data_IF_068206683484
#
_entry.id   IF_068206683484
#
_cell.length_a   1.000
_cell.length_b   1.000
_cell.length_c   1.000
_cell.angle_alpha   90.00
_cell.angle_beta   90.00
_cell.angle_gamma   90.00
#
_symmetry.space_group_name_H-M   'P 1'
#
loop_
_entity.id
_entity.type
_entity.pdbx_description
1 polymer ?
#
# COMPACT_ATOMS: atom_id res chain seq x y z
N UNK A 1 42.30 -71.41 -18.51
CA UNK A 1 42.27 -69.79 -18.41
C UNK A 1 41.06 -69.51 -18.82
N UNK A 2 40.40 -68.63 -17.88
CA UNK A 2 39.73 -67.31 -18.90
C UNK A 2 39.60 -66.75 -17.28
N UNK A 3 39.87 -65.05 -18.33
CA UNK A 3 40.17 -63.98 -17.36
C UNK A 3 38.35 -63.62 -16.52
N UNK A 4 38.62 -63.04 -15.26
CA UNK A 4 37.34 -62.93 -14.56
C UNK A 4 37.56 -61.23 -14.46
N UNK A 5 36.80 -60.22 -15.18
CA UNK A 5 36.68 -58.55 -14.84
C UNK A 5 36.41 -58.28 -13.56
N UNK A 6 36.94 -57.91 -12.96
CA UNK A 6 36.45 -56.76 -11.92
C UNK A 6 35.64 -55.95 -12.15
N UNK A 7 34.54 -56.16 -11.70
CA UNK A 7 32.92 -55.63 -11.62
C UNK A 7 33.48 -54.72 -10.08
N UNK A 8 34.48 -53.27 -10.51
CA UNK A 8 34.85 -52.45 -9.51
C UNK A 8 33.37 -51.57 -9.86
N UNK A 9 32.29 -51.06 -9.15
CA UNK A 9 31.34 -50.36 -9.09
C UNK A 9 32.65 -49.12 -8.17
N UNK A 10 31.97 -47.72 -8.54
CA UNK A 10 32.93 -47.07 -8.34
C UNK A 10 32.72 -45.98 -7.01
N UNK A 11 33.87 -46.40 -5.91
CA UNK A 11 33.21 -45.88 -4.63
C UNK A 11 32.83 -44.20 -4.77
N UNK A 12 33.07 -43.66 -5.46
CA UNK A 12 32.98 -42.41 -5.74
C UNK A 12 31.22 -42.19 -5.90
N UNK A 13 30.63 -42.48 -6.51
CA UNK A 13 29.32 -42.64 -6.26
C UNK A 13 28.42 -43.01 -4.88
N UNK A 14 28.98 -43.16 -3.86
CA UNK A 14 28.73 -43.27 -2.32
C UNK A 14 29.25 -42.15 -1.63
N UNK A 15 30.21 -41.45 -2.18
CA UNK A 15 31.18 -40.56 -1.56
C UNK A 15 30.11 -39.35 -1.90
N UNK A 16 29.70 -39.18 -3.17
CA UNK A 16 28.92 -37.89 -3.76
C UNK A 16 27.08 -37.64 -3.16
N UNK A 17 26.94 -38.94 -2.42
CA UNK A 17 25.04 -39.21 -1.70
C UNK A 17 25.61 -38.81 -0.44
N UNK A 18 26.43 -39.14 0.16
CA UNK A 18 27.13 -38.51 1.11
C UNK A 18 27.07 -37.08 1.93
N UNK A 19 27.84 -36.31 0.65
CA UNK A 19 28.19 -34.82 0.77
C UNK A 19 27.09 -33.95 0.41
N UNK A 20 25.61 -34.72 -0.05
CA UNK A 20 24.15 -34.15 -0.46
C UNK A 20 23.48 -34.08 0.78
N UNK A 21 23.93 -34.87 1.42
CA UNK A 21 22.92 -34.93 2.85
C UNK A 21 23.35 -34.66 4.28
N UNK A 22 24.33 -33.78 4.29
CA UNK A 22 24.76 -33.24 5.42
C UNK A 22 24.08 -32.20 5.64
N UNK A 23 23.09 -32.02 6.70
CA UNK A 23 22.32 -30.79 7.10
C UNK A 23 23.46 -30.24 8.14
N UNK A 24 23.37 -29.04 7.94
CA UNK A 24 24.47 -28.29 8.67
C UNK A 24 23.74 -27.78 9.98
N UNK A 25 23.75 -28.43 11.13
CA UNK A 25 22.70 -27.75 12.05
C UNK A 25 23.64 -26.70 12.99
N UNK A 26 23.26 -25.60 13.01
CA UNK A 26 23.65 -24.47 13.91
C UNK A 26 22.99 -23.60 15.02
N UNK A 27 23.22 -24.59 15.96
CA UNK A 27 22.93 -24.67 17.50
C UNK A 27 23.02 -22.98 18.35
N UNK A 28 22.43 -22.22 17.64
CA UNK A 28 21.70 -20.96 18.21
C UNK A 28 21.24 -21.20 19.87
N UNK A 29 22.65 -20.79 20.95
CA UNK A 29 22.24 -20.78 22.29
C UNK A 29 21.52 -19.54 22.78
N UNK A 30 20.08 -18.64 22.79
CA UNK A 30 19.80 -17.62 23.42
C UNK A 30 19.81 -17.41 24.64
N UNK A 31 20.77 -17.06 25.55
CA UNK A 31 20.92 -16.74 26.74
C UNK A 31 20.08 -15.45 26.81
N UNK A 32 18.96 -15.86 27.47
CA UNK A 32 18.01 -14.80 27.86
C UNK A 32 18.69 -13.72 29.04
N UNK A 33 19.01 -12.71 28.82
CA UNK A 33 19.45 -12.19 30.04
C UNK A 33 18.15 -11.35 30.97
N UNK A 34 18.50 -12.48 32.31
CA UNK A 34 17.80 -11.93 33.12
C UNK A 34 17.22 -10.17 33.22
N UNK A 35 16.20 -9.72 33.86
CA UNK A 35 16.39 -8.07 33.30
C UNK A 35 16.67 -7.25 32.73
N UNK A 36 17.32 -7.90 31.37
CA UNK A 36 18.43 -7.39 30.94
C UNK A 36 18.25 -5.85 30.38
N UNK A 37 19.10 -5.22 30.37
CA UNK A 37 19.26 -3.81 29.01
C UNK A 37 18.17 -3.63 28.49
N UNK A 38 17.29 -2.72 28.62
CA UNK A 38 16.29 -2.67 27.54
C UNK A 38 17.28 -1.88 26.14
N UNK A 39 16.90 -2.13 25.04
CA UNK A 39 17.81 -1.88 23.69
C UNK A 39 16.62 -1.08 23.31
N UNK A 40 15.39 -1.48 22.91
CA UNK A 40 14.60 -0.27 22.60
C UNK A 40 13.01 -0.83 22.95
N UNK A 41 12.74 0.13 22.64
CA UNK A 41 11.03 -0.01 22.77
C UNK A 41 10.51 0.33 21.85
N UNK A 42 10.00 -0.41 21.11
CA UNK A 42 8.97 -0.53 19.86
C UNK A 42 7.46 0.19 20.20
N UNK A 43 7.16 1.01 19.52
CA UNK A 43 5.89 1.56 18.71
C UNK A 43 4.38 0.19 18.86
N UNK A 44 3.53 0.34 19.64
CA UNK A 44 2.26 -0.47 19.38
C UNK A 44 1.90 -0.54 18.22
N UNK A 45 1.86 0.31 17.37
CA UNK A 45 1.81 0.44 15.85
C UNK A 45 3.17 0.02 14.86
N UNK A 46 3.71 -0.62 15.76
CA UNK A 46 5.00 -0.87 14.95
C UNK A 46 4.65 -2.22 13.34
N UNK A 47 3.75 -3.13 13.83
CA UNK A 47 3.75 -4.04 12.08
C UNK A 47 2.42 -3.58 11.30
N UNK A 48 2.67 -2.61 11.12
CA UNK A 48 1.70 -1.68 9.62
C UNK A 48 2.15 -2.09 8.47
N UNK A 49 0.87 -1.97 7.93
CA UNK A 49 0.79 -2.13 6.52
C UNK A 49 0.32 -0.87 5.28
N UNK A 50 0.61 -1.41 4.35
CA UNK A 50 0.43 -0.36 3.61
C UNK A 50 -0.58 -0.72 2.04
N UNK A 51 -1.04 0.44 1.24
CA UNK A 51 -2.50 0.19 0.29
C UNK A 51 -1.59 0.91 -0.70
N UNK A 52 -1.61 0.27 -2.09
CA UNK A 52 -0.60 1.38 -2.96
C UNK A 52 -1.73 2.47 -3.41
N UNK A 53 -1.33 3.82 -3.51
CA UNK A 53 -1.42 4.65 -4.69
C UNK A 53 -2.76 4.18 -5.83
N UNK A 54 -2.09 3.15 -6.83
CA UNK A 54 -2.43 2.52 -8.09
C UNK A 54 -3.89 2.24 -7.35
N UNK A 55 -4.38 2.12 -6.57
CA UNK A 55 -5.45 1.47 -6.25
C UNK A 55 -6.82 2.20 -6.13
N UNK A 56 -6.42 3.66 -5.97
CA UNK A 56 -7.51 4.87 -6.69
C UNK A 56 -7.18 5.64 -7.80
N UNK A 57 -6.66 4.34 -8.85
CA UNK A 57 -6.86 4.61 -9.95
C UNK A 57 -8.33 4.11 -10.82
N UNK A 58 -9.02 3.48 -10.06
CA UNK A 58 -10.22 3.04 -10.51
C UNK A 58 -11.14 2.53 -9.22
N UNK A 59 -12.51 3.51 -8.97
CA UNK A 59 -13.62 3.29 -8.09
C UNK A 59 -13.80 1.97 -7.88
N UNK A 60 -13.44 1.07 -8.60
CA UNK A 60 -14.15 -0.19 -8.80
C UNK A 60 -13.29 -0.99 -8.09
N UNK A 61 -12.39 -0.61 -7.89
CA UNK A 61 -11.28 -1.30 -6.84
C UNK A 61 -11.03 -0.53 -5.21
N UNK A 62 -11.35 0.50 -4.97
CA UNK A 62 -11.70 1.15 -3.94
C UNK A 62 -12.76 0.32 -2.94
N UNK A 63 -13.39 0.12 -3.93
CA UNK A 63 -14.81 -1.08 -3.25
C UNK A 63 -14.70 -1.84 -2.39
N UNK A 64 -13.24 -2.63 -2.88
CA UNK A 64 -12.77 -3.62 -2.03
C UNK A 64 -12.16 -3.51 -0.86
N UNK A 65 -11.99 -2.64 -0.46
CA UNK A 65 -12.13 -2.13 0.84
C UNK A 65 -13.01 -1.56 1.72
N UNK A 66 -14.13 -1.85 1.25
CA UNK A 66 -15.46 -1.95 1.75
C UNK A 66 -15.81 -3.63 1.91
N UNK A 67 -15.26 -4.57 1.50
CA UNK A 67 -15.55 -6.08 1.80
C UNK A 67 -15.21 -6.63 2.95
N UNK A 68 -16.35 -6.77 4.05
CA UNK A 68 -16.08 -7.82 5.00
C UNK A 68 -14.81 -8.42 5.69
N UNK A 69 -14.68 -9.33 4.50
CA UNK A 69 -13.26 -9.48 4.88
C UNK A 69 -11.51 -9.20 4.71
N UNK A 70 -11.70 -8.34 3.98
CA UNK A 70 -10.86 -7.48 4.16
C UNK A 70 -10.61 -6.40 5.37
N UNK A 71 -11.69 -6.02 6.01
CA UNK A 71 -12.28 -5.01 7.41
C UNK A 71 -11.77 -6.07 8.60
N UNK A 72 -12.03 -7.55 8.37
CA UNK A 72 -12.31 -8.41 9.52
C UNK A 72 -10.55 -9.16 9.33
N UNK A 73 -9.78 -8.96 8.74
CA UNK A 73 -8.12 -8.85 8.52
C UNK A 73 -7.61 -7.78 8.64
N UNK A 74 -8.05 -6.67 8.16
CA UNK A 74 -7.49 -5.09 9.11
C UNK A 74 -7.20 -5.03 10.17
N UNK A 75 -9.01 -5.04 10.76
CA UNK A 75 -8.62 -5.09 12.21
C UNK A 75 -7.93 -5.92 12.96
N UNK A 76 -7.91 -7.47 12.71
CA UNK A 76 -6.75 -7.99 13.58
C UNK A 76 -5.58 -7.81 13.63
N UNK A 77 -5.32 -6.46 12.85
CA UNK A 77 -3.99 -6.29 12.73
C UNK A 77 -3.89 -4.66 13.43
N UNK A 78 -5.17 -4.40 14.13
CA UNK A 78 -5.19 -2.96 15.22
C UNK A 78 -4.38 -3.23 16.46
N UNK A 79 -3.66 -2.50 16.66
CA UNK A 79 -3.00 -1.39 16.60
C UNK A 79 -2.29 -1.23 15.45
N UNK A 80 -2.36 -0.09 14.19
CA UNK A 80 -1.28 -0.27 13.53
C UNK A 80 -1.66 1.20 12.45
N UNK A 81 -0.76 1.28 11.85
CA UNK A 81 -0.31 2.17 10.51
C UNK A 81 -1.27 1.41 9.73
N UNK A 82 -2.45 2.32 8.56
CA UNK A 82 -2.47 1.78 6.87
C UNK A 82 -1.35 3.15 6.24
N UNK A 83 -0.58 3.22 6.09
CA UNK A 83 0.08 3.93 4.88
C UNK A 83 -0.97 3.68 3.14
N UNK A 84 -1.34 5.34 2.81
CA UNK A 84 -1.56 5.03 1.39
C UNK A 84 -0.66 5.75 0.53
N UNK A 85 -0.11 5.36 0.55
CA UNK A 85 1.32 5.81 -1.08
C UNK A 85 1.73 4.96 -2.12
N UNK A 86 3.16 4.85 -2.65
CA UNK A 86 3.47 4.20 -3.85
C UNK A 86 3.87 5.09 -4.82
N UNK A 87 4.44 4.20 -6.09
CA UNK A 87 4.92 4.95 -7.46
C UNK A 87 3.81 6.02 -7.48
N UNK A 88 2.76 5.32 -7.63
CA UNK A 88 1.39 6.20 -8.60
C UNK A 88 1.21 7.66 -7.67
N UNK A 89 1.35 7.63 -6.17
CA UNK A 89 1.61 8.59 -4.86
C UNK A 89 1.80 10.11 -6.08
N UNK A 90 2.82 10.11 -6.67
CA UNK A 90 3.56 11.14 -7.21
C UNK A 90 2.44 11.39 -8.89
N UNK A 91 1.60 11.28 -9.21
CA UNK A 91 1.26 11.31 -10.60
C UNK A 91 -0.35 11.42 -9.70
N UNK A 92 -0.69 11.62 -8.82
CA UNK A 92 -2.38 11.85 -8.24
C UNK A 92 -2.27 13.06 -7.92
N UNK A 93 -3.98 13.52 -8.26
CA UNK A 93 -4.13 14.83 -7.98
C UNK A 93 -5.81 14.90 -7.69
N UNK A 94 -5.58 15.67 -6.34
CA UNK A 94 -7.29 15.48 -5.49
C UNK A 94 -8.15 16.45 -6.61
N UNK A 95 -9.05 15.73 -6.85
CA UNK A 95 -10.10 16.83 -7.41
C UNK A 95 -11.68 16.90 -6.63
N UNK A 96 -11.93 18.23 -5.53
CA UNK A 96 -12.91 18.51 -4.74
C UNK A 96 -13.99 18.27 -6.29
N UNK A 97 -15.35 18.01 -5.40
CA UNK A 97 -16.27 17.66 -6.63
C UNK A 97 -16.70 19.25 -6.94
N UNK A 98 -16.31 19.97 -7.99
CA UNK A 98 -16.57 21.10 -8.69
C UNK A 98 -16.29 21.03 -9.90
N UNK A 99 -17.00 21.17 -10.77
CA UNK A 99 -16.86 21.33 -12.73
C UNK A 99 -16.58 20.01 -13.25
N UNK A 100 -17.25 19.00 -12.95
CA UNK A 100 -17.89 18.49 -14.57
C UNK A 100 -17.87 19.27 -15.59
N UNK A 101 -17.21 19.40 -16.78
CA UNK A 101 -17.82 19.59 -17.94
C UNK A 101 -17.50 18.25 -18.92
N UNK A 102 -18.19 17.42 -18.38
CA UNK A 102 -18.44 16.25 -19.31
C UNK A 102 -19.99 15.42 -18.74
N UNK A 103 -20.44 14.97 -20.29
CA UNK A 103 -22.04 14.77 -19.85
C UNK A 103 -22.63 13.91 -18.43
N UNK A 104 -22.90 14.78 -17.50
CA UNK A 104 -23.46 14.18 -16.38
C UNK A 104 -24.38 12.98 -16.65
N UNK A 105 -23.92 12.02 -17.02
CA UNK A 105 -24.95 10.61 -17.68
C UNK A 105 -24.09 9.06 -16.31
N UNK A 106 -23.99 9.37 -15.06
CA UNK A 106 -24.61 8.92 -13.80
C UNK A 106 -25.08 9.01 -12.81
N UNK A 107 -26.49 8.95 -13.12
CA UNK A 107 -27.60 9.40 -12.29
C UNK A 107 -27.40 7.89 -11.14
N UNK A 108 -27.54 8.97 -9.82
CA UNK A 108 -27.35 7.81 -8.76
C UNK A 108 -29.17 6.83 -8.32
N UNK A 109 -29.81 7.57 -9.37
CA UNK A 109 -31.41 6.83 -9.35
C UNK A 109 -31.57 5.90 -10.34
N UNK A 110 -29.99 5.23 -11.33
CA UNK A 110 -30.38 4.03 -11.93
C UNK A 110 -29.88 2.65 -11.20
N UNK A 111 -30.04 3.04 -10.29
CA UNK A 111 -28.57 1.68 -9.52
C UNK A 111 -29.08 1.18 -8.95
N UNK A 112 -30.87 1.31 -8.24
CA UNK A 112 -31.57 0.82 -7.43
C UNK A 112 -32.57 -0.31 -8.42
N UNK A 113 -32.16 -0.21 -9.35
CA UNK A 113 -33.41 -1.64 -10.32
C UNK A 113 -32.70 -2.18 -10.96
N UNK A 114 -31.57 -2.79 -11.27
CA UNK A 114 -30.83 -3.74 -11.11
C UNK A 114 -30.64 -4.79 -10.11
N UNK A 115 -32.13 -5.60 -9.65
CA UNK A 115 -31.91 -6.67 -8.49
C UNK A 115 -30.34 -7.72 -8.90
N UNK A 116 -29.36 -7.82 -8.42
CA UNK A 116 -28.26 -8.41 -8.33
C UNK A 116 -27.09 -7.95 -8.13
N UNK A 117 -27.22 -6.45 -7.27
CA UNK A 117 -25.61 -5.90 -7.20
C UNK A 117 -24.95 -6.17 -5.62
N UNK A 118 -25.75 -7.63 -4.77
CA UNK A 118 -25.33 -8.68 -3.67
C UNK A 118 -24.35 -9.71 -4.07
N UNK A 119 -23.38 -9.87 -4.90
CA UNK A 119 -22.42 -10.73 -4.68
C UNK A 119 -21.70 -10.28 -6.18
N UNK A 120 -20.58 -9.10 -6.00
CA UNK A 120 -19.93 -9.18 -7.00
C UNK A 120 -18.85 -9.81 -6.47
N UNK A 121 -18.39 -11.31 -6.84
CA UNK A 121 -17.23 -12.14 -6.78
C UNK A 121 -16.52 -11.68 -6.35
N UNK A 122 -15.33 -11.79 -5.12
CA UNK A 122 -14.39 -10.90 -5.22
C UNK A 122 -13.38 -11.73 -6.39
N UNK A 123 -13.25 -12.59 -6.39
CA UNK A 123 -12.58 -13.76 -7.59
C UNK A 123 -12.81 -12.70 -9.61
N UNK A 124 -14.08 -11.95 -9.23
CA UNK A 124 -14.56 -11.27 -10.55
C UNK A 124 -13.24 -9.44 -9.96
N UNK A 125 -13.58 -9.31 -8.93
CA UNK A 125 -12.87 -8.02 -9.08
C UNK A 125 -11.50 -8.21 -8.79
N UNK A 126 -11.06 -9.41 -8.32
CA UNK A 126 -9.64 -10.14 -8.42
C UNK A 126 -9.44 -10.18 -10.15
N UNK A 127 -9.90 -10.57 -11.01
CA UNK A 127 -9.59 -11.04 -11.78
C UNK A 127 -9.16 -9.56 -13.30
N UNK A 128 -10.61 -8.65 -12.61
CA UNK A 128 -10.25 -7.47 -13.27
C UNK A 128 -8.73 -6.68 -12.66
N UNK A 129 -8.59 -6.91 -11.52
CA UNK A 129 -7.92 -6.21 -10.88
C UNK A 129 -6.33 -7.08 -11.58
N UNK A 130 -5.87 -7.97 -11.52
CA UNK A 130 -4.72 -8.49 -12.64
C UNK A 130 -4.71 -8.43 -14.07
N UNK A 131 -5.80 -8.08 -14.68
CA UNK A 131 -5.83 -7.19 -16.01
C UNK A 131 -5.61 -5.74 -15.89
N UNK A 132 -6.11 -5.59 -14.68
CA UNK A 132 -5.58 -3.70 -14.88
C UNK A 132 -4.28 -3.33 -14.34
N UNK A 133 -3.91 -4.32 -13.34
CA UNK A 133 -1.91 -4.37 -13.51
C UNK A 133 -1.22 -4.39 -14.15
N UNK A 134 -1.96 -5.00 -15.32
CA UNK A 134 -0.94 -5.08 -16.94
C UNK A 134 -1.39 -4.49 -17.73
N UNK A 135 -2.21 -3.35 -17.44
CA UNK A 135 -2.48 -1.93 -18.18
C UNK A 135 -1.51 -0.83 -17.48
N UNK A 136 -1.47 -0.85 -16.46
CA UNK A 136 -0.71 -0.19 -15.42
C UNK A 136 0.61 0.40 -16.24
N UNK A 137 1.51 -0.62 -17.14
CA UNK A 137 2.56 0.09 -17.50
C UNK A 137 2.62 0.95 -18.99
N UNK A 138 1.42 1.68 -19.34
CA UNK A 138 1.50 2.54 -20.15
C UNK A 138 0.45 3.64 -20.14
N UNK A 139 0.84 4.82 -20.51
CA UNK A 139 0.32 6.39 -19.82
C UNK A 139 -0.05 7.03 -18.69
N UNK A 140 1.11 7.69 -17.55
CA UNK A 140 1.53 8.20 -16.40
C UNK A 140 1.10 9.61 -16.52
N UNK A 141 -0.25 9.92 -17.46
CA UNK A 141 -0.67 11.02 -17.59
C UNK A 141 -1.37 11.20 -15.90
N UNK A 142 -0.79 12.17 -15.40
CA UNK A 142 -1.84 13.16 -13.80
C UNK A 142 -3.16 12.64 -13.85
N UNK A 143 -2.99 11.60 -13.42
CA UNK A 143 -4.59 11.05 -12.77
C UNK A 143 -5.43 11.89 -11.33
N UNK A 144 -6.48 11.77 -11.84
CA UNK A 144 -7.55 12.80 -10.77
C UNK A 144 -7.75 11.58 -9.90
N UNK A 145 -8.19 12.23 -8.44
CA UNK A 145 -8.96 11.10 -7.94
C UNK A 145 -9.62 11.88 -7.05
N UNK A 146 -11.45 11.25 -7.11
CA UNK A 146 -12.04 11.91 -6.28
C UNK A 146 -12.26 11.78 -4.80
N UNK A 147 -12.82 12.93 -4.77
CA UNK A 147 -13.18 13.09 -3.06
C UNK A 147 -13.70 11.70 -2.16
N UNK A 148 -14.66 11.02 -2.86
CA UNK A 148 -15.38 9.73 -2.51
C UNK A 148 -14.14 8.61 -2.18
N UNK A 149 -12.77 8.52 -2.88
CA UNK A 149 -11.67 7.80 -2.65
C UNK A 149 -11.39 7.68 -1.33
N UNK A 150 -11.23 9.22 -1.00
CA UNK A 150 -10.67 9.73 0.16
C UNK A 150 -11.68 9.06 1.17
N UNK A 151 -12.94 9.49 0.93
CA UNK A 151 -13.66 9.32 1.88
C UNK A 151 -13.96 7.43 2.37
N UNK A 152 -13.71 6.78 1.17
CA UNK A 152 -13.40 5.14 1.26
C UNK A 152 -12.50 4.73 2.01
N UNK A 153 -11.08 5.28 1.76
CA UNK A 153 -10.24 5.05 2.65
C UNK A 153 -9.63 5.28 4.29
N UNK A 154 -10.46 6.84 4.36
CA UNK A 154 -10.51 7.04 5.52
C UNK A 154 -11.91 6.22 6.39
N UNK A 155 -12.43 5.82 5.60
CA UNK A 155 -13.41 5.24 6.53
C UNK A 155 -13.05 3.26 6.57
N UNK A 156 -12.23 2.78 6.01
CA UNK A 156 -11.53 1.44 6.03
C UNK A 156 -10.81 1.73 7.08
N UNK A 157 -9.75 2.94 7.35
CA UNK A 157 -8.87 2.76 8.08
C UNK A 157 -9.47 2.81 9.78
N UNK A 158 -10.06 4.21 9.95
CA UNK A 158 -11.32 4.21 10.97
C UNK A 158 -11.70 3.00 11.58
N UNK A 159 -12.24 2.49 10.69
CA UNK A 159 -13.88 1.55 10.71
C UNK A 159 -12.70 -0.17 11.48
N UNK A 160 -11.11 0.12 10.49
CA UNK A 160 -10.54 -1.40 10.87
C UNK A 160 -9.50 -0.98 12.24
N UNK A 161 -9.95 0.23 13.20
CA UNK A 161 -8.88 0.23 14.01
C UNK A 161 -7.40 0.65 13.57
N UNK A 162 -7.34 1.66 12.33
CA UNK A 162 -6.13 1.68 11.79
C UNK A 162 -5.78 3.25 11.61
N UNK A 163 -4.24 3.87 11.71
CA UNK A 163 -4.28 4.97 12.01
C UNK A 163 -4.01 5.20 10.52
N UNK A 164 -4.60 6.39 9.27
CA UNK A 164 -3.95 6.23 8.11
C UNK A 164 -2.78 7.30 7.90
N UNK A 165 -2.02 7.00 6.84
CA UNK A 165 -1.17 8.09 6.31
C UNK A 165 -1.15 8.22 5.06
N UNK A 166 -1.57 8.84 4.35
CA UNK A 166 -1.51 9.34 3.30
C UNK A 166 -0.83 10.43 2.64
N UNK A 167 -0.37 9.82 1.41
CA UNK A 167 0.54 10.45 0.71
C UNK A 167 0.53 11.16 -0.53
N UNK A 168 0.88 12.45 -0.22
CA UNK A 168 0.82 13.89 -1.32
C UNK A 168 1.72 13.24 -2.18
N UNK A 169 1.49 14.48 -3.49
CA UNK A 169 2.08 14.35 -4.82
C UNK A 169 3.04 15.72 -4.39
N UNK A 170 4.76 14.95 -4.52
CA UNK A 170 6.00 16.04 -4.70
C UNK A 170 6.08 16.60 -6.35
N UNK A 171 5.32 16.12 -7.08
CA UNK A 171 5.38 16.11 -8.45
C UNK A 171 4.94 17.49 -9.19
N UNK A 172 3.95 18.30 -8.18
CA UNK A 172 3.43 19.16 -8.22
C UNK A 172 4.03 20.41 -8.42
N UNK A 173 4.77 20.88 -9.90
CA UNK A 173 5.65 21.77 -9.28
C UNK A 173 4.96 23.89 -10.27
N UNK A 174 5.48 24.53 -9.66
CA UNK A 174 5.53 25.55 -9.65
C UNK A 174 6.78 25.70 -11.43
N UNK A 175 6.42 27.42 -11.67
CA UNK A 175 7.26 27.67 -13.02
C UNK A 175 8.73 27.87 -12.44
N UNK A 176 8.83 28.39 -11.40
CA UNK A 176 9.84 28.69 -10.69
C UNK A 176 10.84 26.94 -10.27
N UNK A 177 10.18 25.44 -10.29
CA UNK A 177 10.61 24.51 -9.84
C UNK A 177 10.05 24.31 -8.33
N UNK A 178 9.38 25.11 -7.62
CA UNK A 178 8.72 25.11 -6.00
C UNK A 178 7.44 23.84 -5.95
N UNK A 179 7.55 23.67 -4.71
CA UNK A 179 6.40 22.40 -4.75
C UNK A 179 5.00 23.05 -4.44
N UNK A 180 4.07 23.44 -6.06
CA UNK A 180 2.68 23.81 -6.25
C UNK A 180 1.97 22.80 -4.65
N UNK A 181 1.68 23.55 -3.84
CA UNK A 181 1.27 22.47 -2.64
C UNK A 181 -0.59 23.23 -3.00
N UNK A 182 -0.92 23.86 -3.63
CA UNK A 182 -2.36 24.53 -4.08
C UNK A 182 -3.08 22.97 -3.81
N UNK A 183 -3.15 21.83 -4.44
CA UNK A 183 -3.57 20.82 -4.25
C UNK A 183 -3.86 20.12 -2.99
N UNK A 184 -2.77 20.20 -2.64
CA UNK A 184 -2.50 19.64 -0.68
C UNK A 184 -3.29 19.95 0.26
N UNK A 185 -3.13 21.58 -0.09
CA UNK A 185 -4.17 22.82 0.54
C UNK A 185 -5.64 22.21 0.27
N UNK A 186 -6.01 22.05 -0.91
CA UNK A 186 -7.18 21.96 -1.25
C UNK A 186 -7.88 20.38 -0.25
N UNK A 187 -7.13 19.15 -0.99
CA UNK A 187 -6.98 17.87 -0.20
C UNK A 187 -7.16 18.16 1.35
N UNK A 188 -6.33 19.01 2.09
CA UNK A 188 -6.04 19.55 3.45
C UNK A 188 -7.36 19.89 3.89
N UNK A 189 -7.82 20.64 3.18
CA UNK A 189 -9.22 21.32 3.52
C UNK A 189 -10.63 20.50 3.53
N UNK A 190 -10.66 19.72 2.34
CA UNK A 190 -11.43 18.69 2.59
C UNK A 190 -11.44 17.76 3.97
N UNK A 191 -10.22 17.56 4.21
CA UNK A 191 -10.11 16.56 5.23
C UNK A 191 -10.40 17.37 6.91
N UNK A 192 -10.07 18.61 6.98
CA UNK A 192 -10.33 19.49 8.12
C UNK A 192 -11.93 19.58 7.95
N UNK A 193 -12.85 19.76 6.85
CA UNK A 193 -13.78 20.07 6.79
C UNK A 193 -14.90 19.17 7.87
N UNK A 194 -14.50 17.69 7.07
CA UNK A 194 -14.73 16.29 7.45
C UNK A 194 -14.17 15.78 8.90
N UNK A 195 -13.50 16.45 9.59
CA UNK A 195 -13.09 16.33 10.72
C UNK A 195 -12.11 14.88 10.30
N UNK A 196 -11.33 15.00 9.57
CA UNK A 196 -10.58 13.31 9.30
C UNK A 196 -9.06 13.62 10.46
N UNK A 197 -9.24 12.63 11.03
CA UNK A 197 -7.45 12.49 11.47
C UNK A 197 -6.59 11.09 10.87
N UNK A 198 -5.90 11.54 10.43
CA UNK A 198 -4.75 11.13 9.13
C UNK A 198 -3.59 11.83 9.33
N UNK A 199 -2.67 11.25 9.40
CA UNK A 199 -1.01 11.45 8.90
C UNK A 199 -0.70 11.76 7.22
N UNK A 200 0.41 12.59 7.12
CA UNK A 200 0.67 13.09 5.74
C UNK A 200 2.20 12.73 5.81
N UNK A 201 2.30 11.95 4.35
CA UNK A 201 4.16 12.32 3.71
C UNK A 201 3.72 12.84 2.40
N UNK A 202 4.70 12.96 1.92
CA UNK A 202 4.97 14.27 0.80
C UNK A 202 6.28 13.24 -0.37
N UNK A 203 6.06 12.66 -1.31
CA UNK A 203 6.26 12.01 -2.69
C UNK A 203 5.87 10.40 -1.90
N UNK A 204 7.20 10.31 -2.90
CA UNK A 204 6.69 8.17 -2.85
C UNK A 204 8.65 7.92 -3.82
N UNK A 205 9.43 7.58 -2.92
CA UNK A 205 10.86 7.35 -3.44
C UNK A 205 12.27 8.47 -4.06
N UNK A 206 11.32 9.48 -3.46
CA UNK A 206 12.39 10.88 -4.59
C UNK A 206 13.67 10.17 -3.44
N UNK A 207 13.97 10.05 -4.36
CA UNK A 207 16.30 9.98 -4.09
C UNK A 207 16.35 11.23 -3.59
N UNK A 208 17.03 11.23 -2.74
CA UNK A 208 17.82 11.83 -1.34
C UNK A 208 18.17 13.54 -1.34
N UNK A 209 17.79 14.15 -2.66
CA UNK A 209 18.04 15.40 -3.32
C UNK A 209 16.98 16.20 -2.56
N UNK A 210 15.96 16.18 -2.02
CA UNK A 210 14.42 16.86 -1.97
C UNK A 210 14.51 16.75 -0.64
N UNK A 211 15.01 15.82 -0.11
CA UNK A 211 14.60 15.22 1.35
C UNK A 211 15.97 16.54 2.73
N UNK A 212 16.13 17.12 2.17
CA UNK A 212 17.27 17.96 3.33
C UNK A 212 16.03 19.06 3.43
N UNK A 213 14.87 19.64 2.63
CA UNK A 213 14.51 20.82 2.81
C UNK A 213 13.02 20.50 3.42
N UNK A 214 12.39 19.27 3.49
CA UNK A 214 10.85 18.75 3.63
C UNK A 214 10.05 19.12 5.26
N UNK A 215 11.34 18.70 6.29
CA UNK A 215 10.82 18.36 7.75
C UNK A 215 10.53 19.72 8.27
N UNK A 216 11.09 20.99 7.50
CA UNK A 216 10.76 22.65 8.12
C UNK A 216 9.47 22.62 7.89
N UNK A 217 8.47 22.18 6.78
CA UNK A 217 7.36 22.95 6.59
C UNK A 217 5.83 22.30 7.34
N UNK A 218 5.85 21.73 7.94
CA UNK A 218 4.49 21.34 8.73
C UNK A 218 4.86 22.36 10.60
N UNK A 219 4.29 23.52 10.17
CA UNK A 219 4.05 24.06 11.28
C UNK A 219 3.35 23.52 12.62
N UNK A 220 3.25 23.34 13.36
CA UNK A 220 2.54 22.79 13.94
C UNK A 220 1.29 23.29 14.54
N UNK A 221 0.22 22.95 13.66
CA UNK A 221 -1.11 22.57 14.58
C UNK A 221 -1.48 21.82 15.47
N UNK A 222 -0.86 22.23 16.81
CA UNK A 222 -1.30 21.23 17.49
C UNK A 222 -1.94 22.49 19.07
N UNK A 223 -3.41 23.34 18.81
CA UNK A 223 -3.83 23.59 20.18
C UNK A 223 -4.97 22.42 20.31
#
# INVERSE_FOLDING_TARGET
>A
MPEVAANLRPLWALCVLCAISSSVEARVRLRGQGPGRLLHRVDPNFVSVTIDSSLAEDPLFMRMLSSPKVRVLAKALSPAFVRFGGTRQDFMQFQPQGKSRGPSGFSHNQIIQSEGICQSDGEHLLALWRKQKQRLTEEDASRKYRQSTLDELYTFANVSGLDLIFGLNALLRNDDNSWNSSNAQALLRYCEERRYRLSWELGNGIIPVIATHCFQLIPSCCC
#
